data_IF_096032958312
#
_entry.id   IF_096032958312
#
_cell.length_a   1.000
_cell.length_b   1.000
_cell.length_c   1.000
_cell.angle_alpha   90.00
_cell.angle_beta   90.00
_cell.angle_gamma   90.00
#
_symmetry.space_group_name_H-M   'P 1'
#
loop_
_entity.id
_entity.type
_entity.pdbx_description
1 polymer ?
#
# COMPACT_ATOMS: atom_id res chain seq x y z
N UNK A 1 -23.09 -34.74 -57.34
CA UNK A 1 -22.89 -35.64 -57.19
C UNK A 1 -21.39 -35.54 -56.22
N UNK A 2 -21.55 -35.71 -54.61
CA UNK A 2 -21.46 -36.70 -54.08
C UNK A 2 -19.96 -37.02 -53.53
N UNK A 3 -19.02 -36.79 -52.93
CA UNK A 3 -19.23 -37.86 -51.10
C UNK A 3 -18.94 -37.37 -50.35
N UNK A 4 -19.49 -36.53 -49.47
CA UNK A 4 -19.16 -37.36 -47.70
C UNK A 4 -19.04 -36.68 -46.58
N UNK A 5 -19.37 -36.33 -45.63
CA UNK A 5 -18.60 -36.39 -44.42
C UNK A 5 -18.85 -37.43 -43.96
N UNK A 6 -17.34 -37.96 -43.07
CA UNK A 6 -18.04 -39.01 -42.12
C UNK A 6 -16.40 -39.40 -41.45
N UNK A 7 -15.77 -38.25 -40.30
CA UNK A 7 -14.61 -39.15 -39.49
C UNK A 7 -15.72 -39.46 -38.25
N UNK A 8 -16.51 -40.36 -38.00
CA UNK A 8 -16.67 -40.87 -36.46
C UNK A 8 -15.22 -40.98 -36.02
N UNK A 9 -15.01 -40.52 -34.81
CA UNK A 9 -13.77 -40.97 -34.21
C UNK A 9 -14.75 -41.37 -32.69
N UNK A 10 -14.63 -42.40 -32.83
CA UNK A 10 -15.49 -43.41 -31.65
C UNK A 10 -15.17 -43.60 -30.82
N UNK A 11 -15.15 -42.31 -29.43
CA UNK A 11 -14.99 -43.08 -28.07
C UNK A 11 -15.57 -43.14 -27.40
N UNK A 12 -15.63 -44.86 -27.15
CA UNK A 12 -16.26 -45.81 -26.19
C UNK A 12 -15.32 -45.47 -24.81
N UNK A 13 -16.55 -44.58 -23.90
CA UNK A 13 -16.41 -45.46 -22.60
C UNK A 13 -16.33 -46.67 -21.84
N UNK A 14 -15.16 -47.31 -22.00
CA UNK A 14 -14.91 -48.84 -21.18
C UNK A 14 -14.79 -48.53 -19.59
N UNK A 15 -15.26 -48.79 -18.50
CA UNK A 15 -15.98 -49.56 -17.76
C UNK A 15 -14.49 -48.97 -16.48
N UNK A 16 -15.30 -47.82 -15.99
CA UNK A 16 -14.65 -48.24 -14.53
C UNK A 16 -14.44 -49.07 -13.11
N UNK A 17 -13.61 -49.42 -13.27
CA UNK A 17 -13.83 -50.68 -11.92
C UNK A 17 -14.24 -50.15 -10.87
N UNK A 18 -15.69 -50.49 -10.31
CA UNK A 18 -16.06 -50.69 -8.94
C UNK A 18 -14.71 -51.01 -8.11
N UNK A 19 -14.05 -50.15 -7.19
CA UNK A 19 -13.20 -50.22 -6.09
C UNK A 19 -14.16 -49.05 -5.15
N UNK A 20 -14.11 -50.04 -3.60
CA UNK A 20 -15.09 -49.58 -2.92
C UNK A 20 -14.20 -48.34 -1.81
N UNK A 21 -14.98 -47.11 -2.12
CA UNK A 21 -14.61 -45.70 -1.30
C UNK A 21 -15.53 -45.82 0.06
N UNK A 22 -14.97 -46.14 0.60
CA UNK A 22 -15.21 -45.96 2.52
C UNK A 22 -15.80 -44.53 2.69
N UNK A 23 -17.01 -44.87 3.07
CA UNK A 23 -17.58 -43.51 3.44
C UNK A 23 -18.21 -43.17 4.62
N UNK A 24 -16.80 -42.89 5.53
CA UNK A 24 -16.97 -42.94 7.24
C UNK A 24 -16.00 -41.60 7.02
N UNK A 25 -16.68 -40.48 6.61
CA UNK A 25 -16.52 -39.37 7.26
C UNK A 25 -17.52 -38.51 7.47
N UNK A 26 -18.46 -38.23 8.61
CA UNK A 26 -19.39 -37.12 8.59
C UNK A 26 -19.69 -37.19 9.91
N UNK A 27 -18.26 -35.83 10.27
CA UNK A 27 -18.59 -35.27 11.32
C UNK A 27 -18.43 -33.66 10.79
N UNK A 28 -19.43 -32.68 11.61
CA UNK A 28 -19.71 -32.16 11.19
C UNK A 28 -18.68 -30.68 11.78
N UNK A 29 -18.01 -30.44 12.09
CA UNK A 29 -17.71 -28.85 13.08
C UNK A 29 -18.83 -27.87 13.29
N UNK A 30 -19.23 -28.13 14.43
CA UNK A 30 -20.05 -27.67 15.81
C UNK A 30 -19.67 -26.16 15.75
N UNK A 31 -19.92 -25.08 15.01
CA UNK A 31 -19.42 -23.59 15.12
C UNK A 31 -20.63 -22.89 16.03
N UNK A 32 -20.68 -23.59 17.19
CA UNK A 32 -21.43 -22.92 18.15
C UNK A 32 -19.97 -22.20 19.18
N UNK A 33 -20.26 -20.93 19.41
CA UNK A 33 -19.67 -20.48 20.53
C UNK A 33 -18.02 -19.85 20.26
N UNK A 34 -18.22 -18.40 19.68
CA UNK A 34 -17.33 -17.53 20.31
C UNK A 34 -17.59 -16.18 19.42
N UNK A 35 -18.92 -15.47 19.77
CA UNK A 35 -19.12 -13.75 19.50
C UNK A 35 -19.36 -13.06 20.68
N UNK A 36 -18.52 -13.07 21.07
CA UNK A 36 -17.96 -11.64 22.04
C UNK A 36 -16.94 -10.30 21.55
N UNK A 37 -17.83 -9.60 21.49
CA UNK A 37 -17.25 -8.06 21.14
C UNK A 37 -16.47 -7.47 22.22
N UNK A 38 -14.67 -7.29 22.18
CA UNK A 38 -14.17 -6.17 22.78
C UNK A 38 -14.08 -5.92 24.14
N UNK A 39 -13.46 -5.34 24.87
CA UNK A 39 -12.79 -4.10 25.21
C UNK A 39 -11.62 -3.56 24.90
N UNK A 40 -11.62 -1.89 24.23
CA UNK A 40 -10.78 -0.77 24.09
C UNK A 40 -10.01 -1.17 24.97
N UNK A 41 -8.38 -1.36 24.71
CA UNK A 41 -7.30 -0.11 25.35
C UNK A 41 -6.31 0.59 24.01
N UNK A 42 -6.03 1.63 24.71
CA UNK A 42 -5.49 2.52 23.20
C UNK A 42 -4.19 2.87 23.39
N UNK A 43 -3.45 1.82 24.78
CA UNK A 43 -1.81 2.57 25.49
C UNK A 43 -0.95 1.02 25.08
N UNK A 44 -1.29 -0.29 23.89
CA UNK A 44 -0.73 -1.38 24.10
C UNK A 44 -0.44 -1.57 22.24
N UNK A 45 0.40 -0.94 21.96
CA UNK A 45 0.45 -0.96 19.70
C UNK A 45 1.85 -0.84 20.02
N UNK A 46 3.44 -0.79 21.03
CA UNK A 46 4.45 -0.66 20.79
C UNK A 46 4.90 -2.07 20.32
N UNK A 47 5.17 -2.40 19.14
CA UNK A 47 6.61 -3.35 18.94
C UNK A 47 6.48 -4.61 18.50
N UNK A 48 5.72 -5.37 17.38
CA UNK A 48 6.20 -6.36 16.42
C UNK A 48 6.83 -4.91 15.22
N UNK A 49 7.58 -5.13 14.49
CA UNK A 49 8.45 -4.01 13.78
C UNK A 49 7.34 -4.27 12.60
N UNK A 50 6.31 -3.08 12.32
CA UNK A 50 6.27 -3.02 11.26
C UNK A 50 6.75 -3.30 9.85
N UNK A 51 6.54 -4.56 9.26
CA UNK A 51 7.56 -4.32 7.76
C UNK A 51 7.78 -3.76 6.55
N UNK A 52 6.38 -2.43 7.07
CA UNK A 52 6.45 -1.30 5.98
C UNK A 52 7.07 0.28 6.40
N UNK A 53 7.81 -0.33 7.74
CA UNK A 53 8.93 0.58 8.11
C UNK A 53 10.39 0.90 7.81
N UNK A 54 10.58 -0.78 7.11
CA UNK A 54 11.83 -0.56 6.02
C UNK A 54 11.33 0.02 4.42
N UNK A 55 10.52 0.18 4.36
CA UNK A 55 10.26 1.11 2.91
C UNK A 55 9.80 2.22 2.96
N UNK A 56 10.70 2.93 4.20
CA UNK A 56 10.88 4.50 3.95
C UNK A 56 9.54 5.36 3.65
N UNK A 57 8.52 5.05 3.99
CA UNK A 57 7.31 6.05 4.04
C UNK A 57 7.13 6.84 5.02
N UNK A 58 6.22 7.85 4.72
CA UNK A 58 6.01 8.15 5.83
C UNK A 58 5.72 8.66 7.17
N UNK A 59 5.64 9.37 7.73
CA UNK A 59 4.91 8.73 9.99
C UNK A 59 3.68 8.48 9.76
N UNK A 60 3.10 9.52 9.13
CA UNK A 60 1.48 9.49 9.39
C UNK A 60 1.06 8.02 8.16
N UNK A 61 1.44 7.60 7.47
CA UNK A 61 1.27 6.21 6.40
C UNK A 61 1.57 4.98 7.67
N UNK A 62 3.05 5.05 8.21
CA UNK A 62 3.32 3.73 9.07
C UNK A 62 2.31 3.83 10.00
N UNK A 63 1.67 4.90 10.57
CA UNK A 63 0.76 4.93 11.90
C UNK A 63 -0.90 4.81 10.83
N UNK A 64 -1.21 5.49 9.95
CA UNK A 64 -2.25 4.69 9.09
C UNK A 64 -2.33 2.78 9.04
N UNK A 65 -1.14 2.76 8.60
CA UNK A 65 -1.31 1.20 7.96
C UNK A 65 -1.01 0.67 9.22
N UNK A 66 -0.52 0.59 10.47
CA UNK A 66 -0.75 0.12 11.71
C UNK A 66 -2.07 0.11 12.51
N UNK A 67 -2.90 1.08 12.02
CA UNK A 67 -3.80 1.19 12.33
C UNK A 67 -5.11 0.58 11.80
N UNK A 68 -5.25 0.09 10.69
CA UNK A 68 -5.54 -0.82 9.62
C UNK A 68 -4.72 -2.18 9.79
N UNK A 69 -4.23 -2.27 10.73
CA UNK A 69 -4.04 -4.13 11.14
C UNK A 69 -2.75 -4.35 10.25
N UNK A 70 -2.64 -3.58 9.29
CA UNK A 70 -1.53 -4.08 8.23
C UNK A 70 -0.08 -4.28 9.16
N UNK A 71 0.19 -5.69 8.91
CA UNK A 71 1.77 -5.93 9.72
C UNK A 71 2.52 -6.09 9.02
N UNK A 72 2.54 -6.72 8.19
CA UNK A 72 3.61 -7.46 7.00
C UNK A 72 3.47 -6.68 5.48
N UNK A 73 4.39 -6.09 4.59
CA UNK A 73 3.99 -5.68 3.22
C UNK A 73 3.83 -6.92 2.20
N UNK A 74 3.40 -7.05 1.92
CA UNK A 74 2.97 -8.14 0.81
C UNK A 74 4.28 -8.22 -0.65
N UNK A 75 4.72 -9.17 -0.97
CA UNK A 75 5.74 -9.41 -1.84
C UNK A 75 5.56 -8.77 -3.19
N UNK A 76 4.68 -8.14 -3.81
CA UNK A 76 4.36 -7.24 -4.78
C UNK A 76 4.39 -5.90 -3.94
N UNK A 77 3.72 -5.67 -2.90
CA UNK A 77 4.17 -4.58 -2.17
C UNK A 77 5.72 -3.77 -1.97
N UNK A 78 6.33 -5.21 -1.36
CA UNK A 78 7.63 -4.61 -1.52
C UNK A 78 8.61 -5.13 -2.42
N UNK A 79 8.34 -5.58 -3.78
CA UNK A 79 9.02 -4.95 -4.90
C UNK A 79 8.40 -4.01 -5.71
N UNK A 80 7.91 -3.05 -5.43
CA UNK A 80 6.84 -2.12 -6.20
C UNK A 80 7.19 -0.77 -5.29
N UNK A 81 6.94 -0.84 -4.14
CA UNK A 81 6.72 0.43 -3.41
C UNK A 81 8.18 0.84 -3.57
N UNK A 82 9.64 0.37 -2.94
CA UNK A 82 10.75 1.49 -2.95
C UNK A 82 10.97 1.81 -4.56
N UNK A 83 10.41 0.58 -5.47
CA UNK A 83 10.57 1.30 -7.13
C UNK A 83 10.10 2.23 -7.20
N UNK A 84 8.68 2.97 -7.05
CA UNK A 84 7.63 3.73 -7.36
C UNK A 84 8.41 5.27 -6.48
N UNK A 85 9.05 4.79 -5.00
CA UNK A 85 9.64 5.95 -4.56
C UNK A 85 11.08 6.12 -4.25
N UNK A 86 11.57 5.41 -5.53
CA UNK A 86 13.33 5.99 -6.22
C UNK A 86 13.45 7.58 -6.97
N UNK A 87 12.07 7.93 -7.03
CA UNK A 87 12.19 8.96 -7.47
C UNK A 87 11.99 10.64 -6.52
N UNK A 88 12.00 9.88 -4.81
CA UNK A 88 12.01 11.03 -3.95
C UNK A 88 13.75 10.78 -2.99
N UNK A 89 14.26 9.99 -3.21
CA UNK A 89 15.11 9.09 -1.84
C UNK A 89 16.29 9.36 -2.66
N UNK A 90 16.66 9.76 -3.70
CA UNK A 90 17.80 10.46 -4.30
C UNK A 90 18.45 12.17 -3.78
N UNK A 91 19.01 12.13 -2.92
CA UNK A 91 19.52 13.73 -2.30
C UNK A 91 19.43 14.91 -3.29
N UNK A 92 18.38 14.96 -3.63
CA UNK A 92 18.43 15.49 -5.31
C UNK A 92 17.95 16.96 -5.01
N UNK A 93 18.47 17.49 -4.46
CA UNK A 93 18.69 19.15 -4.77
C UNK A 93 19.78 19.27 -5.91
N UNK A 94 19.75 18.25 -6.12
CA UNK A 94 21.14 18.05 -7.65
C UNK A 94 20.37 18.53 -9.26
N UNK A 95 19.49 17.06 -9.01
CA UNK A 95 19.07 17.08 -10.53
C UNK A 95 16.99 17.21 -10.26
N UNK A 96 16.61 18.02 -11.15
CA UNK A 96 15.58 18.36 -11.42
C UNK A 96 14.46 17.55 -12.24
N UNK A 97 15.58 16.41 -12.51
CA UNK A 97 14.80 14.82 -13.48
C UNK A 97 14.60 13.53 -13.00
N UNK A 98 15.06 13.81 -11.54
CA UNK A 98 14.26 12.37 -10.57
C UNK A 98 12.97 12.04 -10.76
N UNK A 99 13.22 11.29 -12.30
CA UNK A 99 11.85 10.84 -12.93
C UNK A 99 10.92 9.70 -12.09
N UNK A 100 9.60 10.56 -12.01
CA UNK A 100 8.77 9.07 -11.51
C UNK A 100 9.08 7.62 -12.67
N UNK A 101 9.33 6.68 -12.14
CA UNK A 101 9.62 5.49 -12.72
C UNK A 101 8.19 4.72 -13.04
N UNK A 102 7.67 4.72 -14.02
CA UNK A 102 6.35 4.01 -14.24
C UNK A 102 6.73 2.12 -14.65
N UNK A 103 5.47 1.44 -13.35
CA UNK A 103 5.65 0.41 -13.15
C UNK A 103 4.73 -0.65 -13.56
N UNK A 104 5.41 -1.61 -14.58
CA UNK A 104 3.83 -2.49 -14.89
C UNK A 104 3.77 -3.65 -13.81
N UNK A 105 2.89 -3.83 -13.45
CA UNK A 105 2.75 -5.04 -12.14
C UNK A 105 1.71 -5.75 -12.26
N UNK A 106 1.97 -7.11 -12.78
CA UNK A 106 1.17 -8.28 -12.55
C UNK A 106 0.75 -9.02 -11.43
N UNK A 107 -0.16 -9.34 -10.86
CA UNK A 107 -0.68 -10.49 -10.01
C UNK A 107 -1.93 -10.83 -9.78
N UNK A 108 -1.77 -11.80 -9.02
CA UNK A 108 -3.51 -12.32 -8.56
C UNK A 108 -4.93 -11.59 -7.95
N UNK A 109 -5.25 -11.12 -7.93
CA UNK A 109 -6.64 -10.64 -6.65
C UNK A 109 -6.01 -10.95 -5.36
N UNK A 110 -6.44 -10.02 -4.61
CA UNK A 110 -5.79 -10.35 -2.92
C UNK A 110 -4.41 -9.84 -2.58
N UNK A 111 -3.59 -9.47 -3.66
CA UNK A 111 -1.77 -9.63 -3.58
C UNK A 111 -1.54 -8.34 -2.68
N UNK A 112 -2.61 -7.21 -2.94
CA UNK A 112 -2.26 -6.14 -2.26
C UNK A 112 -1.61 -5.21 -3.15
N UNK A 113 -2.03 -5.53 -4.99
CA UNK A 113 -1.33 -4.37 -5.72
C UNK A 113 -2.59 -2.92 -5.34
N UNK A 114 -3.64 -3.00 -4.59
CA UNK A 114 -4.13 -1.16 -4.31
C UNK A 114 -2.97 -0.47 -3.31
N UNK A 115 -2.77 -1.20 -1.98
CA UNK A 115 -1.90 -0.59 -1.31
C UNK A 115 -0.20 -0.44 -1.97
N UNK A 116 0.03 -1.13 -2.99
CA UNK A 116 1.33 -0.82 -3.41
C UNK A 116 1.46 0.37 -4.55
N UNK A 117 0.58 0.63 -4.98
CA UNK A 117 0.03 1.98 -6.20
C UNK A 117 0.18 3.36 -5.10
N UNK A 118 -0.91 2.82 -4.35
CA UNK A 118 -1.38 4.17 -3.51
C UNK A 118 -0.59 4.76 -2.19
N UNK A 119 0.02 3.32 -1.16
CA UNK A 119 1.27 4.09 -0.50
C UNK A 119 2.41 5.15 -1.11
N UNK A 120 3.22 4.98 -1.98
CA UNK A 120 4.03 5.97 -2.97
C UNK A 120 2.77 7.04 -3.21
N UNK A 121 2.25 7.07 -3.30
CA UNK A 121 1.55 8.31 -4.08
C UNK A 121 0.88 8.80 -3.12
N UNK A 122 0.44 8.66 -2.10
CA UNK A 122 -0.25 9.25 -0.72
C UNK A 122 1.53 9.73 -0.09
N UNK A 123 2.15 9.20 -0.24
CA UNK A 123 3.55 9.32 0.36
C UNK A 123 4.14 10.74 -0.28
N UNK A 124 4.11 10.78 -1.67
CA UNK A 124 4.55 12.01 -2.65
C UNK A 124 3.98 13.01 -2.27
N UNK A 125 2.24 12.71 -2.24
CA UNK A 125 1.56 14.21 -1.91
C UNK A 125 1.91 14.29 -0.01
N UNK A 126 2.12 13.91 0.83
CA UNK A 126 2.53 13.99 1.96
C UNK A 126 3.36 15.07 2.09
N UNK A 127 4.79 14.24 0.95
CA UNK A 127 6.14 15.10 1.00
C UNK A 127 5.95 16.51 0.05
N UNK A 128 5.18 16.68 -0.97
CA UNK A 128 5.08 18.02 -1.50
C UNK A 128 4.41 18.80 -0.35
N UNK A 129 3.71 18.38 0.29
CA UNK A 129 2.86 19.62 1.34
C UNK A 129 3.66 19.88 2.27
N UNK A 130 5.00 19.55 3.39
CA UNK A 130 5.69 19.48 3.70
C UNK A 130 6.72 20.04 3.25
N UNK A 131 6.85 20.21 2.14
CA UNK A 131 8.51 21.29 1.20
C UNK A 131 7.39 22.22 1.04
N UNK A 132 5.91 22.34 0.73
CA UNK A 132 5.22 23.71 0.15
C UNK A 132 5.36 24.58 1.98
N UNK A 133 4.73 24.07 2.81
CA UNK A 133 4.37 24.69 4.13
C UNK A 133 6.36 25.33 4.72
N UNK A 134 7.31 23.91 4.18
CA UNK A 134 8.61 25.02 4.28
C UNK A 134 8.86 25.89 4.04
N UNK A 135 8.99 26.03 2.51
CA UNK A 135 9.37 26.80 1.96
C UNK A 135 7.95 28.05 2.30
N UNK A 136 7.06 28.51 2.60
CA UNK A 136 6.13 29.41 3.24
C UNK A 136 7.10 30.21 4.47
N UNK A 137 6.90 28.87 5.26
CA UNK A 137 7.70 29.20 6.46
C UNK A 137 8.84 30.01 6.66
N UNK A 138 9.77 29.51 5.78
CA UNK A 138 11.28 30.10 5.30
C UNK A 138 11.01 31.36 5.07
N UNK A 139 10.14 31.84 3.50
CA UNK A 139 9.94 32.71 3.19
C UNK A 139 9.32 33.94 4.20
N UNK A 140 8.41 33.52 5.13
CA UNK A 140 7.74 34.26 6.03
C UNK A 140 9.10 34.65 7.02
N UNK A 141 9.65 33.63 7.25
CA UNK A 141 10.90 34.48 7.96
C UNK A 141 11.89 35.38 7.91
N UNK A 142 12.33 34.80 6.79
CA UNK A 142 13.25 35.67 5.63
C UNK A 142 12.48 37.44 5.64
N UNK A 143 11.23 37.42 5.18
CA UNK A 143 10.43 38.69 4.94
C UNK A 143 10.49 39.30 6.32
N UNK A 144 10.13 38.71 7.49
CA UNK A 144 9.96 39.17 8.75
C UNK A 144 11.64 39.84 9.56
N UNK A 145 12.32 38.94 9.08
CA UNK A 145 13.61 39.56 9.44
C UNK A 145 14.15 40.78 8.55
N UNK A 146 13.99 40.60 7.34
CA UNK A 146 14.18 42.14 6.84
C UNK A 146 12.94 43.42 6.67
N UNK A 147 11.65 42.90 7.33
CA UNK A 147 11.29 43.84 8.19
C UNK A 147 11.64 44.79 9.24
N UNK A 148 12.30 43.64 10.69
CA UNK A 148 12.86 43.96 11.64
C UNK A 148 14.07 45.01 11.38
N UNK A 149 14.99 44.36 9.97
CA UNK A 149 16.31 45.12 10.12
C UNK A 149 15.95 46.02 9.35
N UNK A 150 14.62 46.90 8.53
CA UNK A 150 14.54 48.07 8.14
C UNK A 150 13.60 48.90 9.33
N UNK A 151 13.53 48.20 10.66
CA UNK A 151 12.64 49.29 11.45
C UNK A 151 11.38 48.88 11.37
N UNK A 152 10.92 48.10 10.67
CA UNK A 152 9.16 48.29 10.72
C UNK A 152 8.75 46.97 11.42
N UNK A 153 7.42 47.02 12.09
CA UNK A 153 6.80 45.78 12.60
C UNK A 153 6.57 44.51 12.05
N UNK A 154 7.12 43.37 12.29
CA UNK A 154 7.19 42.32 12.19
C UNK A 154 5.58 41.99 11.37
N UNK A 155 5.69 41.10 10.42
CA UNK A 155 4.46 40.28 9.57
C UNK A 155 3.95 39.80 10.48
N UNK A 156 2.37 39.54 10.53
CA UNK A 156 1.38 38.71 11.26
C UNK A 156 0.90 37.28 10.25
N UNK A 157 1.45 36.32 10.80
CA UNK A 157 1.15 34.73 10.74
C UNK A 157 -0.15 34.93 10.01
N UNK A 158 -0.70 34.77 8.54
CA UNK A 158 -2.01 34.38 8.64
C UNK A 158 -2.52 33.05 9.55
N UNK A 159 -3.88 33.20 10.06
CA UNK A 159 -4.07 32.68 10.72
C UNK A 159 -5.08 30.73 9.26
N UNK A 160 -4.75 29.74 9.07
CA UNK A 160 -5.33 28.91 8.59
C UNK A 160 -6.86 28.85 8.98
N UNK A 161 -7.70 29.01 8.43
CA UNK A 161 -9.19 28.31 8.35
C UNK A 161 -9.38 26.86 8.38
#
# INVERSE_FOLDING_TARGET
MTDSFEARGDFLPEAIAADTIDTGFNAAPDFSDALEATPTSLDAIVAEPNGFVALGLAKELLQAVADMGFTKPTAVQMATIPKAMQALDIDTKSDPKAKFTDLLVSSQTGSGKTAAFLLPVLHTLLKQQEEAERFERSEFERLSAEAIARGEAPLKKPKRK
#
